data_IF_910323498633
#
_entry.id   IF_910323498633
#
_cell.length_a   1.000
_cell.length_b   1.000
_cell.length_c   1.000
_cell.angle_alpha   90.00
_cell.angle_beta   90.00
_cell.angle_gamma   90.00
#
_symmetry.space_group_name_H-M   'P 1'
#
loop_
_entity.id
_entity.type
_entity.pdbx_description
1 polymer ?
#
# COMPACT_ATOMS: atom_id res chain seq x y z
N UNK A 1 5.44 12.91 18.61
CA UNK A 1 4.35 13.78 18.10
C UNK A 1 3.39 13.78 18.05
N UNK A 2 1.92 14.33 18.47
CA UNK A 2 0.91 14.08 18.18
C UNK A 2 0.55 13.14 17.12
N UNK A 3 -0.33 12.33 17.29
CA UNK A 3 -1.08 11.33 16.00
C UNK A 3 -1.84 12.59 15.37
N UNK A 4 -1.64 13.72 14.17
CA UNK A 4 -2.74 14.59 13.67
C UNK A 4 -3.33 13.61 12.78
N UNK A 5 -4.65 13.43 13.18
CA UNK A 5 -5.52 12.36 12.39
C UNK A 5 -6.76 13.15 12.04
N UNK A 6 -7.35 13.33 11.38
CA UNK A 6 -8.93 13.54 10.66
C UNK A 6 -9.91 12.82 10.59
N UNK A 7 -10.73 13.04 11.00
CA UNK A 7 -12.19 11.69 11.25
C UNK A 7 -13.28 11.87 10.17
N UNK A 8 -13.64 10.82 9.52
CA UNK A 8 -14.65 10.94 8.25
C UNK A 8 -15.42 10.37 8.25
N UNK A 9 -17.07 10.49 8.80
CA UNK A 9 -18.13 9.79 8.60
C UNK A 9 -18.35 9.87 7.32
N UNK A 10 -18.48 8.00 6.88
CA UNK A 10 -19.42 7.57 5.62
C UNK A 10 -20.28 6.29 6.03
N UNK A 11 -21.37 6.71 5.64
CA UNK A 11 -22.75 5.49 6.31
C UNK A 11 -22.19 5.22 7.68
N UNK A 12 -22.25 4.28 7.95
CA UNK A 12 -21.95 3.74 9.37
C UNK A 12 -20.64 3.11 10.09
N UNK A 13 -19.66 3.69 9.01
CA UNK A 13 -18.34 3.43 9.01
C UNK A 13 -17.51 4.93 9.44
N UNK A 14 -16.33 4.81 10.06
CA UNK A 14 -15.25 5.88 10.15
C UNK A 14 -14.41 5.61 9.49
N UNK A 15 -13.64 6.96 9.28
CA UNK A 15 -12.27 6.53 8.36
C UNK A 15 -11.34 8.23 9.12
N UNK A 16 -10.23 7.40 9.52
CA UNK A 16 -9.30 8.53 9.95
C UNK A 16 -8.00 8.79 8.82
N UNK A 17 -8.21 9.81 8.06
CA UNK A 17 -7.10 10.12 7.33
C UNK A 17 -6.14 10.67 8.47
N UNK A 18 -4.30 10.31 8.00
CA UNK A 18 -3.35 10.26 8.44
C UNK A 18 -2.86 11.55 8.03
N UNK A 19 -2.05 12.20 9.18
CA UNK A 19 -0.75 12.75 8.38
C UNK A 19 0.08 12.41 7.60
N UNK A 20 0.49 10.87 7.93
CA UNK A 20 1.13 10.13 7.56
C UNK A 20 1.18 9.93 6.11
N UNK A 21 0.03 10.54 5.06
CA UNK A 21 -0.68 9.78 3.82
C UNK A 21 -1.24 8.54 4.04
N UNK A 22 -1.66 8.22 5.66
CA UNK A 22 -2.18 6.41 4.86
C UNK A 22 -3.61 7.07 5.99
N UNK A 23 -4.85 5.99 5.65
CA UNK A 23 -6.21 6.29 6.16
C UNK A 23 -6.30 4.33 7.13
N UNK A 24 -6.80 5.07 8.29
CA UNK A 24 -7.33 4.32 9.07
C UNK A 24 -8.74 3.39 9.48
N UNK A 25 -9.13 2.77 9.34
CA UNK A 25 -10.20 1.77 9.46
C UNK A 25 -10.43 1.74 10.72
N UNK A 26 -10.82 2.18 11.88
CA UNK A 26 -11.19 2.36 13.29
C UNK A 26 -11.91 0.93 13.48
N UNK A 27 -13.27 0.45 12.85
CA UNK A 27 -13.85 -0.88 13.17
C UNK A 27 -12.90 -2.11 13.10
N UNK A 28 -12.17 -1.96 11.95
CA UNK A 28 -11.30 -2.73 11.53
C UNK A 28 -9.94 -3.59 11.95
N UNK A 29 -9.58 -2.16 12.34
CA UNK A 29 -8.38 -1.88 12.35
C UNK A 29 -7.47 -2.32 11.57
N UNK A 30 -7.78 -1.53 9.98
CA UNK A 30 -7.14 -2.03 8.92
C UNK A 30 -6.46 -0.53 8.39
N UNK A 31 -4.74 -0.30 8.44
CA UNK A 31 -4.09 0.29 7.83
C UNK A 31 -4.09 0.41 5.98
N UNK A 32 -4.25 1.55 5.73
CA UNK A 32 -4.35 1.69 3.86
C UNK A 32 -3.73 2.44 3.77
N UNK A 33 -2.50 2.78 2.78
CA UNK A 33 -1.80 3.00 1.90
C UNK A 33 -1.69 3.13 0.43
N UNK A 34 -1.07 3.71 -0.46
CA UNK A 34 -1.06 3.74 -2.29
C UNK A 34 -0.14 4.27 -2.63
N UNK A 35 0.15 4.55 -3.81
CA UNK A 35 1.03 5.14 -4.97
C UNK A 35 2.47 5.13 -4.02
N UNK A 36 3.07 4.45 -3.93
CA UNK A 36 4.20 3.88 -3.08
C UNK A 36 5.64 4.28 -4.04
N UNK A 37 5.61 3.28 -4.95
CA UNK A 37 5.78 3.67 -6.32
C UNK A 37 7.64 3.21 -5.80
N UNK A 38 7.84 1.87 -5.44
CA UNK A 38 9.19 1.55 -5.29
C UNK A 38 9.60 1.66 -6.51
N UNK A 39 11.68 1.54 -6.55
CA UNK A 39 12.11 1.09 -7.72
C UNK A 39 11.78 2.39 -8.54
N UNK A 40 11.51 3.38 -8.53
CA UNK A 40 11.30 4.44 -9.46
C UNK A 40 12.68 5.11 -9.82
N UNK A 41 13.95 5.14 -8.47
CA UNK A 41 14.97 5.66 -8.90
C UNK A 41 15.53 5.03 -9.52
N UNK A 42 15.66 3.42 -9.38
CA UNK A 42 16.56 2.80 -10.61
C UNK A 42 16.07 2.84 -11.45
N UNK A 43 14.79 2.90 -11.99
CA UNK A 43 13.92 3.21 -13.41
C UNK A 43 14.40 4.36 -14.25
N UNK A 44 14.78 5.54 -13.39
CA UNK A 44 15.31 6.83 -13.70
C UNK A 44 16.54 6.77 -14.03
N UNK A 45 17.36 5.99 -13.52
CA UNK A 45 18.86 5.98 -13.86
C UNK A 45 19.08 5.02 -14.86
N UNK A 46 18.33 3.82 -15.06
CA UNK A 46 18.84 3.12 -16.25
C UNK A 46 17.79 4.24 -17.91
N UNK A 47 17.35 4.91 -17.37
CA UNK A 47 16.93 5.91 -18.62
C UNK A 47 17.78 6.76 -18.72
N UNK A 48 18.90 6.74 -18.17
CA UNK A 48 19.96 8.01 -18.36
C UNK A 48 19.70 9.06 -17.15
N UNK A 49 18.60 9.22 -16.36
CA UNK A 49 18.19 10.25 -15.35
C UNK A 49 18.59 9.77 -14.12
N UNK A 50 20.03 10.88 -13.45
CA UNK A 50 20.30 10.40 -12.80
C UNK A 50 19.54 11.24 -11.12
N UNK A 51 19.11 10.35 -10.71
CA UNK A 51 18.26 10.51 -9.28
C UNK A 51 19.15 10.14 -7.89
N UNK A 52 18.85 10.48 -6.70
CA UNK A 52 19.32 10.04 -6.18
C UNK A 52 18.32 9.02 -5.25
N UNK A 53 19.08 8.16 -5.09
CA UNK A 53 18.51 6.89 -5.19
C UNK A 53 17.84 6.63 -3.16
N UNK A 54 17.86 7.50 -2.38
CA UNK A 54 17.06 6.83 -1.20
C UNK A 54 15.71 7.10 -0.93
N UNK A 55 14.73 7.44 -1.75
CA UNK A 55 13.54 7.51 -2.43
C UNK A 55 13.08 5.66 -1.55
N UNK A 56 13.32 5.02 -1.80
CA UNK A 56 12.94 3.78 -1.62
C UNK A 56 13.33 3.26 0.09
N UNK A 57 14.13 3.45 0.55
CA UNK A 57 14.28 3.33 2.03
C UNK A 57 13.87 3.87 2.81
N UNK A 58 13.48 5.21 2.39
CA UNK A 58 12.44 6.57 2.88
C UNK A 58 11.13 6.09 3.22
N UNK A 59 10.63 5.44 1.52
CA UNK A 59 9.27 4.91 1.77
C UNK A 59 9.15 3.69 2.69
N UNK A 60 10.71 2.62 2.60
CA UNK A 60 10.12 1.37 3.65
C UNK A 60 10.10 1.92 4.99
N UNK A 61 11.01 2.45 5.39
CA UNK A 61 10.73 3.43 6.86
C UNK A 61 9.59 4.16 7.02
N UNK A 62 9.03 4.75 6.15
CA UNK A 62 7.69 5.02 6.45
C UNK A 62 6.75 4.12 6.91
N UNK A 63 6.68 3.40 6.02
CA UNK A 63 5.74 2.50 6.15
C UNK A 63 5.34 1.36 7.65
N UNK A 64 7.39 1.16 7.62
CA UNK A 64 7.39 0.59 9.12
C UNK A 64 6.95 1.61 9.96
N UNK A 65 7.25 2.68 10.50
CA UNK A 65 6.79 3.71 11.00
C UNK A 65 5.38 3.69 11.19
N UNK A 66 4.49 4.32 10.65
CA UNK A 66 3.07 4.22 10.55
C UNK A 66 2.55 2.57 11.17
N UNK A 67 2.82 1.63 11.14
CA UNK A 67 2.48 0.31 11.10
C UNK A 67 3.25 -0.01 12.53
N UNK A 68 3.86 0.26 13.15
CA UNK A 68 4.52 0.32 14.76
C UNK A 68 3.54 1.55 15.04
N UNK A 69 3.36 2.38 15.04
CA UNK A 69 2.51 3.82 15.36
C UNK A 69 0.84 3.46 15.76
N UNK A 70 0.54 2.77 14.86
CA UNK A 70 -0.57 2.61 14.77
C UNK A 70 -1.47 1.28 14.99
N UNK A 71 -0.40 -0.26 14.79
CA UNK A 71 -0.77 -0.94 14.90
C UNK A 71 -1.58 -1.68 14.91
N UNK A 72 -1.45 -1.75 13.32
CA UNK A 72 -3.27 -2.50 12.64
C UNK A 72 -2.99 -3.92 12.71
N UNK A 73 -4.43 -4.40 12.31
CA UNK A 73 -4.10 -5.91 12.50
C UNK A 73 -3.52 -6.57 10.67
N UNK A 74 -3.91 -5.51 9.98
CA UNK A 74 -3.46 -5.68 8.48
C UNK A 74 -3.17 -4.51 8.16
N UNK A 75 -1.86 -4.49 6.81
CA UNK A 75 -1.74 -3.42 5.72
C UNK A 75 -2.35 -3.49 4.79
N UNK A 76 -3.04 -3.09 4.66
CA UNK A 76 -3.73 -2.87 2.77
C UNK A 76 -3.07 -1.95 1.48
N UNK A 77 -2.58 -2.29 0.74
CA UNK A 77 -1.86 -1.16 -0.48
C UNK A 77 -2.81 -1.24 -1.28
N UNK A 78 -3.43 -0.25 -1.76
CA UNK A 78 -4.36 0.02 -2.87
C UNK A 78 -3.40 0.69 -4.00
N UNK A 79 -2.41 -0.34 -4.48
CA UNK A 79 -1.76 -0.67 -5.61
C UNK A 79 -0.76 0.18 -6.02
N UNK A 80 -0.21 0.39 -7.10
CA UNK A 80 1.02 1.15 -7.30
C UNK A 80 2.03 1.17 -6.14
N UNK A 81 2.26 -0.19 -5.52
CA UNK A 81 3.79 -0.96 -4.76
C UNK A 81 5.06 -0.28 -5.27
N UNK A 82 5.25 -0.80 -6.52
CA UNK A 82 6.21 -0.99 -6.89
C UNK A 82 6.38 0.31 -8.59
N UNK A 83 7.26 0.93 -9.03
CA UNK A 83 6.81 1.97 -10.13
C UNK A 83 6.85 1.33 -11.55
N UNK A 84 7.52 -0.05 -11.62
CA UNK A 84 7.24 -0.68 -13.17
C UNK A 84 7.79 -2.37 -12.61
N UNK A 85 7.61 -3.33 -12.95
CA UNK A 85 7.46 -4.42 -12.81
C UNK A 85 9.05 -5.33 -13.63
N UNK A 86 9.67 -3.92 -14.84
CA UNK A 86 11.44 -4.35 -14.88
C UNK A 86 11.98 -3.26 -13.92
N UNK A 87 11.75 -2.56 -13.33
CA UNK A 87 12.49 -1.65 -11.71
C UNK A 87 12.60 -2.27 -10.49
N UNK A 88 11.81 -3.62 -10.75
CA UNK A 88 12.24 -4.40 -9.32
C UNK A 88 14.13 -5.44 -9.56
N UNK A 89 14.49 -4.76 -8.93
CA UNK A 89 15.74 -5.36 -8.55
C UNK A 89 15.69 -6.70 -7.66
N UNK A 90 16.38 -7.31 -7.58
CA UNK A 90 16.53 -8.51 -6.43
C UNK A 90 16.88 -8.19 -5.24
N UNK A 91 17.52 -7.18 -4.68
CA UNK A 91 17.53 -6.28 -3.90
C UNK A 91 16.90 -5.53 -3.37
N UNK A 92 15.85 -4.60 -4.06
CA UNK A 92 14.76 -4.18 -3.88
C UNK A 92 13.44 -5.17 -3.21
N UNK A 93 13.24 -6.31 -4.12
CA UNK A 93 12.56 -7.50 -3.79
C UNK A 93 12.72 -7.89 -2.27
N UNK A 94 14.15 -8.55 -2.14
CA UNK A 94 14.54 -8.59 -0.44
C UNK A 94 13.93 -7.61 0.30
N UNK A 95 14.20 -5.82 0.00
CA UNK A 95 13.93 -5.65 1.29
C UNK A 95 12.78 -5.02 1.48
N UNK A 96 11.66 -5.29 0.27
CA UNK A 96 9.96 -5.36 0.31
C UNK A 96 9.90 -6.75 1.63
N UNK A 97 10.64 -7.90 0.97
CA UNK A 97 10.18 -9.13 1.44
C UNK A 97 10.43 -9.52 3.51
N UNK A 98 12.12 -8.58 3.43
CA UNK A 98 12.47 -8.76 4.84
C UNK A 98 11.80 -7.47 5.37
N UNK A 99 11.16 -6.61 5.14
CA UNK A 99 10.08 -5.68 5.45
C UNK A 99 8.70 -6.10 6.28
N UNK A 100 7.87 -6.99 4.82
CA UNK A 100 6.84 -8.03 5.19
C UNK A 100 7.12 -8.45 6.31
N UNK A 101 7.93 -9.13 6.51
CA UNK A 101 8.24 -10.52 7.68
C UNK A 101 8.83 -9.44 8.70
N UNK A 102 9.51 -8.27 9.04
CA UNK A 102 9.49 -7.63 10.20
C UNK A 102 8.39 -7.03 10.86
N UNK A 103 7.51 -6.98 10.00
CA UNK A 103 5.86 -5.72 10.18
C UNK A 103 5.41 -7.45 11.12
N UNK A 104 4.95 -8.54 10.67
CA UNK A 104 4.77 -9.41 11.70
C UNK A 104 3.00 -9.61 11.47
N UNK A 105 2.32 -8.91 10.47
CA UNK A 105 1.11 -8.57 10.06
C UNK A 105 0.70 -8.75 8.99
N UNK A 106 -0.90 -9.14 8.35
CA UNK A 106 -1.26 -9.64 7.13
C UNK A 106 -1.24 -8.52 5.82
N UNK A 107 -0.79 -8.48 4.63
CA UNK A 107 -0.21 -7.57 4.22
C UNK A 107 -0.67 -8.06 2.72
N UNK A 108 -1.83 -7.15 2.02
CA UNK A 108 -3.09 -7.35 1.03
C UNK A 108 -2.41 -6.07 0.00
N UNK A 109 -1.70 -6.57 -0.92
CA UNK A 109 -1.78 -5.79 -2.17
C UNK A 109 -2.91 -5.69 -3.15
N UNK A 110 -4.13 -4.98 -3.71
CA UNK A 110 -4.59 -4.48 -4.30
C UNK A 110 -3.59 -4.39 -5.65
N UNK A 111 -3.88 -4.89 -6.78
CA UNK A 111 -2.79 -4.54 -7.99
C UNK A 111 -3.22 -3.00 -8.62
N UNK A 112 -2.47 -2.43 -8.83
CA UNK A 112 -2.56 -1.38 -9.36
C UNK A 112 -1.67 -2.09 -10.73
N UNK A 113 -1.93 -0.96 -12.24
CA UNK A 113 -1.32 -0.98 -13.60
C UNK A 113 0.20 -1.16 -13.17
N UNK A 114 0.85 -0.80 -12.25
CA UNK A 114 2.64 -1.18 -11.99
C UNK A 114 3.17 -2.08 -11.68
N UNK A 115 1.89 -3.05 -11.18
CA UNK A 115 2.35 -3.86 -10.35
C UNK A 115 2.37 -5.34 -10.61
N UNK A 116 1.44 -5.52 -11.78
CA UNK A 116 1.18 -6.34 -12.91
C UNK A 116 2.59 -6.91 -13.27
N UNK A 117 2.21 -8.72 -13.02
CA UNK A 117 3.51 -9.42 -13.00
C UNK A 117 4.06 -9.17 -12.03
N UNK A 118 4.18 -8.87 -10.84
CA UNK A 118 5.20 -8.70 -9.37
C UNK A 118 4.55 -9.72 -8.66
N UNK A 119 5.89 -10.24 -8.28
CA UNK A 119 5.74 -11.47 -7.12
C UNK A 119 6.59 -10.98 -5.80
N UNK A 120 6.28 -10.70 -4.92
CA UNK A 120 7.17 -10.62 -3.79
C UNK A 120 6.39 -11.77 -2.51
N UNK A 121 6.96 -12.15 -1.60
CA UNK A 121 6.91 -12.97 -0.39
C UNK A 121 5.97 -12.74 0.36
N UNK A 122 5.14 -13.16 1.46
CA UNK A 122 4.39 -12.84 2.59
C UNK A 122 3.57 -11.62 2.01
N UNK A 123 3.45 -11.43 0.71
CA UNK A 123 2.24 -10.48 0.18
C UNK A 123 1.00 -11.19 -0.20
N UNK A 124 -0.39 -10.64 0.05
CA UNK A 124 -1.43 -11.61 -0.95
C UNK A 124 -1.61 -10.55 -1.78
N UNK A 125 -1.69 -10.99 -3.00
CA UNK A 125 -2.42 -10.56 -4.39
C UNK A 125 -3.76 -10.38 -4.56
N UNK A 126 -4.56 -9.24 -4.93
CA UNK A 126 -5.61 -9.40 -5.11
C UNK A 126 -6.41 -7.99 -6.42
N UNK A 127 -7.15 -8.54 -6.75
CA UNK A 127 -7.70 -7.51 -8.03
C UNK A 127 -8.84 -6.12 -7.43
N UNK A 128 -9.11 -6.71 -6.66
CA UNK A 128 -9.74 -5.82 -5.39
C UNK A 128 -10.31 -6.54 -4.25
N UNK A 129 -10.70 -5.75 -2.89
CA UNK A 129 -10.85 -6.27 -1.67
C UNK A 129 -12.15 -6.05 -1.59
N UNK A 130 -13.80 -6.76 -1.27
CA UNK A 130 -14.68 -6.27 -0.33
C UNK A 130 -14.34 -6.73 1.10
N UNK A 131 -14.91 -5.50 2.08
CA UNK A 131 -15.20 -5.88 2.96
C UNK A 131 -16.80 -5.52 3.36
N UNK A 132 -17.39 -5.08 4.35
CA UNK A 132 -18.61 -4.95 4.64
C UNK A 132 -19.42 -3.42 4.05
N UNK A 133 -18.94 -2.68 4.16
CA UNK A 133 -19.10 -1.18 4.10
C UNK A 133 -17.98 -0.52 2.45
N UNK A 134 -17.22 -1.28 2.17
CA UNK A 134 -16.54 -0.50 1.66
C UNK A 134 -16.02 -1.72 0.12
N UNK A 135 -15.73 -1.08 -0.74
CA UNK A 135 -14.63 -1.98 -1.61
C UNK A 135 -13.54 -1.30 -2.41
N UNK A 136 -12.25 -1.95 -1.81
CA UNK A 136 -10.83 -1.70 -2.15
C UNK A 136 -10.77 -2.17 -3.71
N UNK A 137 -10.53 -0.78 -4.45
CA UNK A 137 -9.68 -0.90 -6.03
C UNK A 137 -8.70 0.08 -6.21
N UNK A 138 -7.41 -0.17 -6.85
CA UNK A 138 -6.61 0.87 -7.81
C UNK A 138 -7.69 1.47 -8.50
N UNK A 139 -7.98 1.03 -9.57
CA UNK A 139 -9.06 1.90 -10.55
C UNK A 139 -10.52 1.84 -9.75
N UNK A 140 -11.11 3.32 -10.57
CA UNK A 140 -12.12 3.44 -10.15
C UNK A 140 -12.97 2.06 -10.73
N UNK A 141 -13.64 1.57 -10.23
CA UNK A 141 -14.90 0.23 -10.47
C UNK A 141 -16.18 0.75 -11.01
N UNK A 142 -16.63 0.74 -11.93
CA UNK A 142 -18.20 1.49 -12.23
C UNK A 142 -18.90 0.91 -11.10
N UNK A 143 -20.51 1.26 -12.17
CA UNK A 143 -21.59 0.94 -11.06
C UNK A 143 -21.50 -0.42 -11.07
N UNK A 144 -21.55 -1.12 -9.49
CA UNK A 144 -21.89 -2.56 -9.30
C UNK A 144 -23.26 -2.81 -9.55
N UNK A 145 -23.70 -3.16 -10.51
CA UNK A 145 -25.11 -3.98 -10.56
C UNK A 145 -25.19 -4.27 -9.26
N UNK A 146 -26.60 -4.27 -8.37
CA UNK A 146 -27.02 -5.38 -7.73
C UNK A 146 -27.36 -6.51 -7.49
N UNK A 147 -26.35 -7.06 -8.44
CA UNK A 147 -26.54 -8.51 -9.01
C UNK A 147 -25.21 -9.26 -8.49
N UNK A 148 -25.14 -9.42 -7.10
CA UNK A 148 -24.54 -10.70 -6.83
C UNK A 148 -24.87 -10.90 -4.68
N UNK A 149 -25.79 -12.30 -5.09
CA UNK A 149 -26.56 -12.98 -3.97
C UNK A 149 -25.14 -13.59 -3.64
#
# INVERSE_FOLDING_TARGET
MPKMSFSISWGNSSLEMLSSKALLLPQTNELLICDIHLGKGDYFQQNGIPLTNNSDEQNLLSIKNIVKNYNPNKLIILGDLFHSKFSISESLKSKVENLSESLNIKIELILGNHDIGCKVKNITFLNYKRSSNFIFSHEPIGKFENNIL
#
